data_IF_101780865438
#
_entry.id   IF_101780865438
#
_cell.length_a   1.000
_cell.length_b   1.000
_cell.length_c   1.000
_cell.angle_alpha   90.00
_cell.angle_beta   90.00
_cell.angle_gamma   90.00
#
_symmetry.space_group_name_H-M   'P 1'
#
loop_
_entity.id
_entity.type
_entity.pdbx_description
1 polymer ?
#
# COMPACT_ATOMS: atom_id res chain seq x y z
N UNK A 1 -5.71 -55.94 -11.48
CA UNK A 1 -5.70 -55.43 -10.23
C UNK A 1 -5.69 -53.75 -10.08
N UNK A 2 -6.99 -53.31 -10.14
CA UNK A 2 -7.56 -52.02 -9.77
C UNK A 2 -7.19 -51.46 -8.57
N UNK A 3 -6.23 -51.02 -8.23
CA UNK A 3 -6.14 -50.25 -7.06
C UNK A 3 -7.14 -48.97 -6.77
N UNK A 4 -7.74 -48.93 -5.79
CA UNK A 4 -9.01 -48.27 -5.55
C UNK A 4 -8.07 -47.10 -4.87
N UNK A 5 -8.37 -45.87 -4.60
CA UNK A 5 -7.83 -44.84 -4.16
C UNK A 5 -8.92 -44.32 -3.29
N UNK A 6 -8.28 -44.66 -2.28
CA UNK A 6 -9.19 -44.30 -1.28
C UNK A 6 -8.46 -42.45 -0.46
N UNK A 7 -10.09 -42.18 -0.84
CA UNK A 7 -9.76 -39.95 -0.44
C UNK A 7 -10.37 -40.01 0.55
N UNK A 8 -9.28 -39.93 1.66
CA UNK A 8 -9.27 -39.73 2.86
C UNK A 8 -10.14 -38.70 3.52
N UNK A 9 -11.40 -38.56 3.82
CA UNK A 9 -12.14 -37.07 3.30
C UNK A 9 -11.74 -36.55 5.23
N UNK A 10 -10.28 -35.81 4.70
CA UNK A 10 -10.44 -34.71 5.91
C UNK A 10 -11.61 -33.63 6.50
N UNK A 11 -11.87 -34.06 7.55
CA UNK A 11 -13.04 -33.04 8.40
C UNK A 11 -12.56 -31.40 8.37
N UNK A 12 -12.74 -30.70 7.37
CA UNK A 12 -12.58 -29.07 7.34
C UNK A 12 -13.83 -28.27 8.08
N UNK A 13 -12.67 -27.70 9.06
CA UNK A 13 -13.08 -27.35 10.24
C UNK A 13 -14.53 -26.03 9.82
N UNK A 14 -15.71 -26.83 10.07
CA UNK A 14 -16.91 -25.68 9.55
C UNK A 14 -16.48 -24.05 9.62
N UNK A 15 -15.90 -24.08 10.66
CA UNK A 15 -15.15 -22.11 10.41
C UNK A 15 -14.47 -21.55 9.51
N UNK A 16 -13.68 -22.74 9.07
CA UNK A 16 -12.75 -22.24 7.44
C UNK A 16 -14.18 -22.34 6.36
N UNK A 17 -15.02 -23.01 5.88
CA UNK A 17 -15.98 -23.12 5.06
C UNK A 17 -16.86 -22.03 5.20
N UNK A 18 -17.79 -21.07 6.35
CA UNK A 18 -17.72 -20.03 6.38
C UNK A 18 -17.20 -18.67 6.07
N UNK A 19 -15.55 -18.77 6.38
CA UNK A 19 -15.13 -17.64 6.04
C UNK A 19 -14.52 -17.64 4.13
N UNK A 20 -14.54 -18.93 3.62
CA UNK A 20 -14.35 -19.29 2.16
C UNK A 20 -15.11 -19.03 1.13
N UNK A 21 -16.72 -18.96 1.91
CA UNK A 21 -17.65 -18.42 0.98
C UNK A 21 -18.01 -17.21 0.97
N UNK A 22 -17.59 -16.50 2.05
CA UNK A 22 -17.68 -14.73 2.59
C UNK A 22 -16.50 -14.00 1.14
N UNK A 23 -15.48 -14.61 0.92
CA UNK A 23 -14.57 -14.38 0.51
C UNK A 23 -14.85 -14.61 -1.45
N UNK A 24 -14.76 -15.72 -1.74
CA UNK A 24 -15.39 -15.93 -3.16
C UNK A 24 -16.00 -15.12 -3.57
N UNK A 25 -16.81 -14.23 -3.40
CA UNK A 25 -17.81 -13.79 -3.98
C UNK A 25 -17.38 -11.84 -4.50
N UNK A 26 -16.35 -11.39 -3.74
CA UNK A 26 -15.23 -10.19 -4.07
C UNK A 26 -14.66 -10.34 -4.87
N UNK A 27 -13.58 -11.79 -5.55
CA UNK A 27 -12.10 -12.04 -5.92
C UNK A 27 -12.26 -11.58 -7.14
N UNK A 28 -13.55 -11.02 -7.96
CA UNK A 28 -13.05 -10.50 -9.46
C UNK A 28 -12.81 -9.63 -10.21
N UNK A 29 -12.40 -8.73 -8.96
CA UNK A 29 -12.18 -7.30 -9.08
C UNK A 29 -10.95 -6.32 -8.81
N UNK A 30 -10.60 -6.95 -7.41
CA UNK A 30 -8.90 -6.49 -6.74
C UNK A 30 -7.81 -7.09 -7.20
N UNK A 31 -7.81 -7.73 -8.02
CA UNK A 31 -6.27 -8.09 -8.14
C UNK A 31 -5.88 -6.95 -9.36
N UNK A 32 -6.14 -5.56 -9.36
CA UNK A 32 -6.22 -4.85 -10.19
C UNK A 32 -5.26 -3.42 -9.30
N UNK A 33 -5.56 -3.45 -8.30
CA UNK A 33 -5.06 -2.13 -7.46
C UNK A 33 -4.54 -2.60 -6.42
N UNK A 34 -4.34 -3.61 -6.09
CA UNK A 34 -2.66 -3.68 -4.58
C UNK A 34 -2.09 -3.59 -5.19
N UNK A 35 -1.63 -3.59 -6.69
CA UNK A 35 -0.39 -3.83 -8.08
C UNK A 35 -0.14 -1.90 -7.93
N UNK A 36 -1.45 -1.41 -7.82
CA UNK A 36 -1.38 0.23 -7.59
C UNK A 36 -0.90 1.12 -6.85
N UNK A 37 -1.16 0.82 -5.94
CA UNK A 37 -0.75 1.42 -4.16
C UNK A 37 0.61 1.78 -4.48
N UNK A 38 1.58 0.56 -5.15
CA UNK A 38 2.98 1.05 -4.79
C UNK A 38 3.39 1.60 -5.71
N UNK A 39 2.61 1.64 -6.85
CA UNK A 39 3.16 2.32 -8.06
C UNK A 39 2.78 3.63 -8.24
N UNK A 40 1.74 3.86 -7.11
CA UNK A 40 0.89 5.07 -7.53
C UNK A 40 1.93 6.54 -7.49
N UNK A 41 2.77 6.31 -7.33
CA UNK A 41 3.64 8.02 -7.43
C UNK A 41 4.64 8.10 -9.01
N UNK A 42 3.99 7.17 -9.75
CA UNK A 42 4.48 7.32 -10.97
C UNK A 42 3.16 7.95 -12.41
N UNK A 43 2.81 9.45 -11.98
CA UNK A 43 2.28 10.00 -12.76
C UNK A 43 2.80 9.76 -14.40
N UNK A 44 2.13 9.13 -14.85
CA UNK A 44 2.36 9.04 -16.38
C UNK A 44 1.83 9.99 -17.28
N UNK A 45 2.84 10.62 -17.29
CA UNK A 45 2.51 11.91 -18.57
C UNK A 45 1.67 11.36 -19.60
N UNK A 46 0.57 12.35 -20.46
CA UNK A 46 0.03 11.13 -20.76
C UNK A 46 0.73 11.91 -22.47
N UNK A 47 1.07 10.28 -22.69
CA UNK A 47 1.93 10.22 -24.14
C UNK A 47 1.39 11.39 -25.11
N UNK A 48 2.76 12.62 -25.45
CA UNK A 48 2.94 13.32 -26.30
C UNK A 48 2.46 12.95 -27.69
N UNK A 49 1.00 13.19 -28.20
CA UNK A 49 0.00 12.95 -29.08
C UNK A 49 1.36 13.45 -30.47
N UNK A 50 1.91 13.07 -31.54
CA UNK A 50 2.68 13.26 -32.56
C UNK A 50 1.47 13.87 -33.62
N UNK A 51 0.24 14.01 -33.19
CA UNK A 51 -0.42 14.86 -34.15
C UNK A 51 -0.08 16.43 -34.23
N UNK A 52 0.20 16.91 -35.02
CA UNK A 52 0.76 18.09 -35.36
C UNK A 52 -0.47 19.23 -34.90
N UNK A 53 -0.29 20.16 -34.05
CA UNK A 53 -1.45 20.54 -33.74
C UNK A 53 -2.38 21.37 -34.46
N UNK A 54 -3.88 20.58 -34.35
CA UNK A 54 -5.26 21.97 -35.37
C UNK A 54 -5.22 22.81 -35.02
N UNK A 55 -4.59 23.87 -36.52
CA UNK A 55 -4.96 25.25 -36.27
C UNK A 55 -6.42 25.23 -35.82
N UNK A 56 -6.82 25.70 -34.97
CA UNK A 56 -7.63 25.76 -34.22
C UNK A 56 -8.49 27.10 -35.14
N UNK A 57 -9.67 27.08 -35.52
CA UNK A 57 -10.28 28.22 -36.16
C UNK A 57 -10.77 29.28 -35.18
N UNK A 58 -10.70 30.59 -35.39
CA UNK A 58 -10.73 31.39 -34.48
C UNK A 58 -11.91 31.58 -34.01
N UNK A 59 -12.17 31.51 -32.49
CA UNK A 59 -12.98 31.77 -32.11
C UNK A 59 -14.03 32.91 -32.41
N UNK A 60 -15.51 33.12 -33.09
CA UNK A 60 -15.68 33.86 -33.75
C UNK A 60 -15.85 34.75 -32.10
N UNK A 61 -15.92 36.21 -32.64
CA UNK A 61 -15.76 37.56 -31.03
C UNK A 61 -16.78 37.46 -30.36
N UNK A 62 -18.07 37.08 -30.66
CA UNK A 62 -19.24 37.08 -30.10
C UNK A 62 -19.19 36.51 -28.72
N UNK A 63 -18.05 35.32 -28.72
CA UNK A 63 -18.08 34.64 -27.47
C UNK A 63 -16.90 35.22 -26.39
N UNK A 64 -15.72 36.27 -27.22
CA UNK A 64 -15.16 36.70 -26.40
C UNK A 64 -15.77 37.66 -24.93
N UNK A 65 -16.61 37.99 -26.05
CA UNK A 65 -17.35 39.02 -24.42
C UNK A 65 -18.18 38.75 -23.41
N UNK A 66 -17.92 37.33 -23.67
CA UNK A 66 -19.15 36.70 -22.26
C UNK A 66 -18.28 35.81 -21.27
N UNK A 67 -16.99 35.86 -21.25
CA UNK A 67 -16.14 35.54 -20.54
C UNK A 67 -16.58 36.20 -19.14
N UNK A 68 -16.64 35.20 -18.21
CA UNK A 68 -16.76 35.77 -16.65
C UNK A 68 -15.60 36.98 -16.20
N UNK A 69 -15.59 38.08 -15.81
CA UNK A 69 -14.85 38.53 -15.63
C UNK A 69 -14.51 38.03 -13.95
N UNK A 70 -12.80 37.25 -14.47
CA UNK A 70 -12.16 36.52 -13.49
C UNK A 70 -11.38 37.74 -12.90
N UNK A 71 -12.67 37.82 -11.62
CA UNK A 71 -11.67 38.65 -10.58
C UNK A 71 -10.59 38.37 -10.09
N UNK A 72 -9.86 39.41 -10.83
CA UNK A 72 -8.17 38.61 -9.86
C UNK A 72 -7.72 39.02 -8.58
N UNK A 73 -8.12 38.39 -7.94
CA UNK A 73 -7.51 38.48 -6.24
C UNK A 73 -6.19 38.06 -6.83
N UNK A 74 -5.03 39.10 -6.46
CA UNK A 74 -4.03 38.84 -6.85
C UNK A 74 -3.72 38.38 -5.63
N UNK A 75 -3.76 37.46 -4.59
CA UNK A 75 -3.31 37.34 -3.29
C UNK A 75 -2.41 35.96 -3.57
N UNK A 76 -3.20 35.23 -4.37
CA UNK A 76 -2.50 33.73 -4.82
C UNK A 76 -2.57 33.31 -5.60
N UNK A 77 -2.35 34.13 -7.01
CA UNK A 77 -1.74 33.12 -8.58
C UNK A 77 -3.18 32.20 -8.61
N UNK A 78 -3.67 31.50 -7.64
CA UNK A 78 -4.41 30.06 -7.86
C UNK A 78 -5.82 30.15 -7.91
N UNK A 79 -6.39 29.78 -9.19
CA UNK A 79 -8.41 30.34 -8.81
C UNK A 79 -8.03 28.67 -8.09
N UNK A 80 -9.32 28.09 -7.14
CA UNK A 80 -9.22 26.92 -7.17
C UNK A 80 -10.84 26.41 -8.30
N UNK A 81 -9.80 25.36 -8.92
CA UNK A 81 -11.41 24.82 -9.71
C UNK A 81 -12.54 23.91 -8.34
N UNK A 82 -13.34 24.20 -8.88
CA UNK A 82 -14.40 23.78 -7.81
C UNK A 82 -14.40 22.65 -8.03
N UNK A 83 -14.46 22.23 -7.07
CA UNK A 83 -14.60 19.92 -6.64
C UNK A 83 -15.63 19.79 -7.31
N UNK A 84 -15.26 18.21 -7.49
CA UNK A 84 -16.52 17.52 -8.13
C UNK A 84 -17.88 17.30 -7.07
N UNK A 85 -17.24 17.49 -5.51
CA UNK A 85 -18.31 17.38 -4.54
C UNK A 85 -19.11 18.79 -4.33
N UNK A 86 -18.65 19.77 -4.50
CA UNK A 86 -19.69 21.10 -4.59
C UNK A 86 -20.29 21.59 -5.34
N UNK A 87 -19.94 20.60 -6.63
CA UNK A 87 -21.00 20.77 -8.33
C UNK A 87 -22.06 20.11 -7.90
N UNK A 88 -21.92 18.62 -7.33
CA UNK A 88 -22.97 17.91 -6.95
C UNK A 88 -23.92 18.36 -5.81
N UNK A 89 -23.66 18.91 -4.84
CA UNK A 89 -23.99 19.18 -3.45
C UNK A 89 -25.07 20.86 -4.18
N UNK A 90 -24.54 21.60 -5.44
CA UNK A 90 -25.46 22.30 -6.01
C UNK A 90 -26.62 22.05 -6.25
N UNK A 91 -26.52 20.56 -7.26
CA UNK A 91 -27.48 20.35 -8.08
C UNK A 91 -28.53 18.99 -7.06
N UNK A 92 -28.34 19.37 -5.56
CA UNK A 92 -29.22 18.29 -4.36
C UNK A 92 -29.16 16.79 -4.30
N UNK A 93 -28.58 16.33 -4.95
CA UNK A 93 -28.01 15.08 -5.03
C UNK A 93 -27.64 14.83 -3.59
N UNK A 94 -28.47 14.26 -3.13
CA UNK A 94 -28.30 13.71 -1.20
C UNK A 94 -27.62 11.81 -1.24
N UNK A 95 -26.77 11.98 -0.66
CA UNK A 95 -25.25 10.70 -0.48
C UNK A 95 -25.84 10.26 1.07
N UNK A 96 -25.74 8.79 0.69
CA UNK A 96 -25.53 7.56 1.52
C UNK A 96 -24.28 7.57 1.87
N UNK A 97 -23.81 7.32 3.42
CA UNK A 97 -22.88 6.59 3.83
C UNK A 97 -22.42 5.48 4.03
N UNK A 98 -24.17 4.47 3.23
CA UNK A 98 -23.65 2.82 3.06
C UNK A 98 -23.55 3.23 1.73
N UNK A 99 -23.65 3.87 0.74
CA UNK A 99 -23.23 3.52 -0.42
C UNK A 99 -21.57 3.71 -0.79
N UNK A 100 -21.31 2.17 -1.34
CA UNK A 100 -20.02 2.35 -1.38
C UNK A 100 -19.30 2.58 -2.88
N UNK A 101 -20.08 3.41 -3.78
CA UNK A 101 -20.30 3.89 -5.14
C UNK A 101 -20.13 5.13 -5.48
N UNK A 102 -21.20 5.87 -4.54
CA UNK A 102 -21.42 7.29 -4.74
C UNK A 102 -20.98 8.28 -3.81
N UNK A 103 -20.06 9.03 -4.09
CA UNK A 103 -19.43 10.28 -3.44
C UNK A 103 -19.53 9.97 -2.07
N UNK A 104 -19.04 8.61 -1.10
CA UNK A 104 -19.00 8.13 0.25
C UNK A 104 -18.22 9.26 0.69
N UNK A 105 -18.28 9.68 1.81
CA UNK A 105 -17.64 10.81 2.92
C UNK A 105 -16.23 9.87 3.72
N UNK A 106 -16.87 8.76 3.44
CA UNK A 106 -15.86 7.81 3.90
C UNK A 106 -14.24 7.68 3.16
N UNK A 107 -14.96 7.63 2.10
CA UNK A 107 -13.72 7.18 0.76
C UNK A 107 -13.25 8.09 0.88
N UNK A 108 -13.55 9.61 1.17
CA UNK A 108 -12.44 11.00 0.72
C UNK A 108 -13.31 11.58 -0.80
N UNK A 109 -14.62 10.72 -0.51
CA UNK A 109 -15.11 11.57 -2.00
C UNK A 109 -15.87 13.57 -1.94
N UNK A 110 -16.09 13.53 -0.30
CA UNK A 110 -16.29 14.58 0.27
C UNK A 110 -15.98 15.43 0.98
N UNK A 111 -15.74 16.24 1.83
CA UNK A 111 -15.37 16.35 3.41
C UNK A 111 -16.07 16.33 4.25
N UNK A 112 -15.33 15.63 5.75
CA UNK A 112 -16.12 15.20 6.88
C UNK A 112 -16.39 15.89 7.65
N UNK A 113 -15.82 17.03 7.89
CA UNK A 113 -15.22 18.35 8.86
C UNK A 113 -15.25 19.58 8.09
N UNK A 114 -15.69 20.59 7.96
CA UNK A 114 -15.63 22.13 7.31
C UNK A 114 -15.87 21.91 5.94
N UNK A 115 -14.89 22.59 5.54
CA UNK A 115 -14.68 22.44 3.84
C UNK A 115 -13.58 21.74 2.97
N UNK A 116 -12.71 21.24 4.22
CA UNK A 116 -11.13 20.76 3.73
C UNK A 116 -10.62 19.40 4.46
N UNK A 117 -11.19 18.95 5.25
CA UNK A 117 -11.48 17.92 5.99
C UNK A 117 -11.71 16.41 4.99
N UNK A 118 -11.27 15.64 4.72
CA UNK A 118 -11.52 14.35 4.03
C UNK A 118 -11.26 12.90 5.35
N UNK A 119 -12.35 12.45 4.99
CA UNK A 119 -11.42 10.62 5.88
C UNK A 119 -11.42 9.70 4.53
N UNK A 120 -10.69 8.80 4.81
CA UNK A 120 -10.63 7.87 3.86
C UNK A 120 -9.79 6.88 4.80
N UNK A 121 -11.33 5.40 4.69
CA UNK A 121 -11.19 4.26 5.15
C UNK A 121 -11.38 3.14 4.04
N UNK A 122 -10.41 2.35 4.32
CA UNK A 122 -10.20 1.14 3.21
C UNK A 122 -10.00 0.02 4.11
N UNK A 123 -10.48 -1.06 4.26
CA UNK A 123 -10.45 -2.51 4.30
C UNK A 123 -10.50 -3.35 3.66
N UNK A 124 -9.49 -4.25 3.81
CA UNK A 124 -8.81 -5.05 2.83
C UNK A 124 -8.67 -6.82 3.39
N UNK A 125 -9.05 -7.45 3.21
CA UNK A 125 -8.75 -8.91 3.05
C UNK A 125 -7.86 -9.61 2.33
N UNK A 126 -6.47 -9.80 2.73
CA UNK A 126 -5.85 -10.35 1.86
C UNK A 126 -5.31 -11.68 2.67
N UNK A 127 -6.08 -13.07 1.51
CA UNK A 127 -5.79 -14.24 2.12
C UNK A 127 -5.02 -15.03 0.94
N UNK A 128 -4.64 -15.60 1.56
CA UNK A 128 -3.25 -16.86 0.50
C UNK A 128 -3.80 -18.52 1.33
N UNK A 129 -4.09 -18.83 0.17
CA UNK A 129 -4.30 -20.10 0.70
C UNK A 129 -3.19 -21.19 -0.44
N UNK A 130 -2.73 -21.62 -0.11
CA UNK A 130 -1.13 -22.62 -0.70
C UNK A 130 -1.30 -23.44 -0.21
N UNK A 131 -1.77 -25.08 -1.26
CA UNK A 131 -1.47 -26.48 -0.68
C UNK A 131 -0.57 -26.74 -1.61
N UNK A 132 0.67 -27.55 -1.33
CA UNK A 132 1.77 -27.17 -2.32
C UNK A 132 2.46 -29.06 -1.93
N UNK A 133 3.35 -29.84 -2.68
CA UNK A 133 3.60 -30.95 -2.43
C UNK A 133 5.27 -30.82 -2.90
N UNK A 134 6.30 -30.17 -2.19
CA UNK A 134 7.40 -30.72 -1.89
C UNK A 134 8.18 -30.73 -0.60
N UNK A 135 9.43 -31.59 -0.97
CA UNK A 135 10.04 -32.41 -0.01
C UNK A 135 10.75 -30.83 0.78
N UNK A 136 10.35 -30.97 2.34
CA UNK A 136 11.44 -29.84 3.26
C UNK A 136 12.32 -30.63 3.44
N UNK A 137 13.49 -29.77 3.79
CA UNK A 137 14.88 -30.64 3.81
C UNK A 137 15.44 -31.21 5.22
N UNK A 138 14.93 -31.81 5.82
CA UNK A 138 15.13 -32.26 7.07
C UNK A 138 15.61 -33.66 7.16
N UNK A 139 15.86 -33.95 8.27
CA UNK A 139 16.67 -35.31 8.55
C UNK A 139 15.77 -36.58 8.89
N UNK A 140 16.20 -37.77 9.04
CA UNK A 140 15.80 -38.95 8.66
C UNK A 140 14.74 -38.78 9.40
N UNK A 141 13.54 -39.52 9.35
CA UNK A 141 12.07 -39.46 9.77
C UNK A 141 12.31 -41.07 10.30
N UNK A 142 12.53 -41.38 11.82
CA UNK A 142 12.19 -42.59 12.48
C UNK A 142 10.52 -42.50 12.85
N UNK A 143 10.03 -41.78 12.83
CA UNK A 143 8.66 -41.94 13.38
C UNK A 143 8.27 -41.90 12.56
N UNK A 144 7.71 -42.79 11.59
CA UNK A 144 6.95 -42.88 10.43
C UNK A 144 6.79 -44.65 10.20
N UNK A 145 5.43 -45.05 9.62
CA UNK A 145 5.58 -46.25 9.79
C UNK A 145 6.17 -47.40 8.89
N UNK A 146 6.45 -48.64 9.46
CA UNK A 146 7.23 -49.77 9.20
C UNK A 146 7.36 -49.69 7.97
N UNK A 147 7.95 -49.52 7.15
CA UNK A 147 9.17 -50.19 5.60
C UNK A 147 7.92 -48.74 4.84
N UNK A 148 7.64 -47.31 4.89
CA UNK A 148 7.64 -45.99 4.43
C UNK A 148 8.90 -46.17 3.69
N UNK A 149 8.90 -45.59 2.70
CA UNK A 149 9.58 -45.39 1.50
C UNK A 149 10.37 -44.12 2.04
N UNK A 150 8.98 -42.92 2.20
CA UNK A 150 9.30 -41.78 3.04
C UNK A 150 10.50 -41.48 4.04
N UNK A 151 11.89 -41.43 3.80
CA UNK A 151 12.99 -41.76 4.82
C UNK A 151 12.71 -40.31 5.32
N UNK A 152 12.63 -39.07 4.56
CA UNK A 152 13.01 -37.90 4.92
C UNK A 152 11.50 -37.19 5.33
N UNK A 153 10.86 -37.70 5.40
CA UNK A 153 8.98 -37.12 5.40
C UNK A 153 8.16 -37.39 4.15
N UNK A 154 7.05 -36.87 4.35
CA UNK A 154 5.95 -36.78 3.08
C UNK A 154 6.51 -35.46 2.11
N UNK A 155 5.91 -34.87 1.29
CA UNK A 155 6.17 -33.92 0.80
C UNK A 155 5.13 -32.75 0.68
N UNK A 156 3.66 -33.16 1.21
CA UNK A 156 2.42 -32.49 1.39
C UNK A 156 2.29 -31.62 2.67
N UNK A 157 1.94 -30.37 1.85
CA UNK A 157 2.23 -29.08 2.87
C UNK A 157 0.72 -28.09 2.71
N UNK A 158 0.74 -27.60 3.65
CA UNK A 158 -0.82 -26.43 3.18
C UNK A 158 -0.11 -25.39 3.99
N UNK A 159 0.00 -23.98 3.26
CA UNK A 159 -0.53 -22.56 4.42
C UNK A 159 -1.48 -21.94 3.68
N UNK A 160 -2.04 -21.18 5.26
CA UNK A 160 -2.95 -20.48 5.04
C UNK A 160 -3.08 -19.02 5.64
N UNK A 161 -2.58 -17.78 5.03
CA UNK A 161 -2.55 -16.74 5.96
C UNK A 161 -3.41 -15.78 5.41
N UNK A 162 -3.99 -15.40 6.20
CA UNK A 162 -4.87 -13.87 6.42
C UNK A 162 -4.51 -12.65 7.00
N UNK A 163 -4.46 -11.77 6.02
CA UNK A 163 -4.37 -10.20 6.78
C UNK A 163 -5.20 -9.65 6.56
N UNK A 164 -6.30 -9.14 7.84
CA UNK A 164 -7.18 -8.43 7.71
C UNK A 164 -6.51 -6.94 7.58
N UNK A 165 -6.62 -5.86 6.80
CA UNK A 165 -5.55 -4.47 6.47
C UNK A 165 -7.10 -3.51 6.64
N UNK A 166 -6.71 -2.23 7.90
CA UNK A 166 -7.60 -1.71 8.03
C UNK A 166 -6.89 0.09 7.83
N UNK A 167 -7.07 0.59 6.54
CA UNK A 167 -6.11 1.84 6.05
C UNK A 167 -7.37 3.01 6.59
N UNK A 168 -7.06 3.71 7.22
CA UNK A 168 -7.75 4.75 8.20
C UNK A 168 -6.87 6.21 7.66
N UNK A 169 -7.28 7.14 6.46
CA UNK A 169 -6.25 8.42 6.61
C UNK A 169 -7.16 9.50 6.56
N UNK A 170 -6.68 10.46 7.47
CA UNK A 170 -7.50 11.85 7.85
C UNK A 170 -6.55 13.06 7.04
N UNK A 171 -7.36 13.54 6.02
CA UNK A 171 -6.53 14.01 4.85
C UNK A 171 -7.03 15.92 5.03
N UNK A 172 -5.78 16.59 5.27
CA UNK A 172 -6.81 18.16 5.63
C UNK A 172 -6.17 18.66 3.84
N UNK A 173 -6.41 19.56 2.92
CA UNK A 173 -6.40 20.57 2.03
C UNK A 173 -7.26 20.19 0.78
N UNK A 174 -6.86 20.91 -0.20
CA UNK A 174 -7.40 20.35 -1.26
C UNK A 174 -5.99 19.75 -1.59
N UNK A 175 -6.48 18.19 -2.02
CA UNK A 175 -5.45 17.72 -2.78
C UNK A 175 -4.91 17.20 -4.52
N UNK A 176 -6.44 18.09 -5.07
CA UNK A 176 -6.64 18.01 -5.99
C UNK A 176 -5.12 18.02 -7.29
N UNK A 177 -4.44 19.29 -6.72
CA UNK A 177 -3.21 19.41 -7.39
C UNK A 177 -1.91 19.78 -6.46
N UNK A 178 -1.92 19.81 -5.01
CA UNK A 178 -0.95 19.83 -4.35
C UNK A 178 -1.32 18.67 -2.76
N UNK A 179 -0.08 18.82 -2.63
CA UNK A 179 0.41 17.80 -1.39
C UNK A 179 -0.85 18.24 -0.09
N UNK A 180 -1.18 17.51 0.64
CA UNK A 180 -2.24 17.87 1.61
C UNK A 180 -1.62 18.67 2.75
N UNK A 181 -2.26 19.82 3.40
CA UNK A 181 -1.69 20.55 3.84
C UNK A 181 -1.36 19.74 5.37
N UNK A 182 -2.27 18.73 5.62
CA UNK A 182 -1.68 17.83 6.69
C UNK A 182 -2.28 16.08 6.16
N UNK A 183 -1.50 15.14 6.62
CA UNK A 183 -2.04 13.68 6.46
C UNK A 183 -1.92 12.83 8.11
N UNK A 184 -2.59 12.77 8.64
CA UNK A 184 -3.02 11.26 9.40
C UNK A 184 -3.02 10.47 9.19
N UNK A 185 -2.03 8.97 8.86
CA UNK A 185 -2.84 7.28 8.67
C UNK A 185 -2.37 6.92 9.72
N UNK A 186 -3.52 5.73 9.62
CA UNK A 186 -3.24 4.84 10.38
C UNK A 186 -4.01 3.55 9.67
N UNK A 187 -2.98 2.22 9.72
CA UNK A 187 -3.36 0.90 9.32
C UNK A 187 -2.76 -0.17 10.07
N UNK A 188 -3.68 -0.47 11.11
CA UNK A 188 -3.61 -1.34 11.97
C UNK A 188 -3.95 -3.03 11.01
N UNK A 189 -3.06 -3.90 11.48
CA UNK A 189 -3.50 -5.45 10.20
C UNK A 189 -3.08 -6.48 10.97
N UNK A 190 -4.18 -7.01 11.47
CA UNK A 190 -4.47 -8.55 12.05
C UNK A 190 -3.96 -9.33 10.89
N UNK A 191 -3.33 -10.56 11.28
CA UNK A 191 -2.83 -11.50 10.87
C UNK A 191 -2.99 -12.63 11.37
N UNK A 192 -3.36 -13.59 10.62
CA UNK A 192 -3.63 -15.27 10.86
C UNK A 192 -3.05 -15.93 10.16
N UNK A 193 -2.08 -16.78 10.77
CA UNK A 193 -1.83 -17.70 9.74
C UNK A 193 -1.81 -19.36 10.52
N UNK A 194 -1.90 -20.35 9.75
CA UNK A 194 -1.87 -21.45 10.00
C UNK A 194 -1.29 -22.40 8.95
N UNK A 195 0.11 -22.91 9.31
CA UNK A 195 0.47 -23.94 8.39
C UNK A 195 0.76 -25.64 8.93
N UNK A 196 0.86 -26.37 8.07
CA UNK A 196 0.79 -27.93 8.18
C UNK A 196 1.36 -28.53 7.10
N UNK A 197 2.43 -29.64 7.58
CA UNK A 197 3.47 -29.83 7.30
C UNK A 197 3.88 -31.38 7.52
N UNK A 198 4.01 -31.96 6.62
CA UNK A 198 4.03 -33.86 7.02
C UNK A 198 5.39 -34.19 7.94
N UNK A 199 6.04 -33.34 7.90
CA UNK A 199 8.02 -33.63 8.21
C UNK A 199 7.74 -32.73 9.70
N UNK A 200 8.34 -34.08 10.54
CA UNK A 200 8.09 -33.57 12.30
C UNK A 200 9.85 -32.30 12.27
N UNK A 201 9.83 -31.62 12.95
CA UNK A 201 10.65 -30.68 14.10
C UNK A 201 10.56 -29.36 12.73
N UNK A 202 10.12 -29.16 11.76
CA UNK A 202 9.49 -28.02 10.93
C UNK A 202 9.04 -26.73 11.61
N UNK A 203 7.95 -27.04 11.99
CA UNK A 203 6.99 -26.06 12.37
C UNK A 203 7.40 -25.97 13.90
N UNK A 204 7.52 -27.24 14.58
CA UNK A 204 8.11 -26.97 15.98
C UNK A 204 9.52 -27.69 16.46
N UNK A 205 10.41 -27.09 17.09
CA UNK A 205 11.20 -28.16 17.82
C UNK A 205 10.87 -29.08 18.43
N UNK A 206 10.07 -29.32 19.23
CA UNK A 206 9.83 -30.61 19.70
C UNK A 206 8.95 -31.47 19.18
N UNK A 207 8.97 -32.30 18.78
CA UNK A 207 8.82 -33.19 17.52
C UNK A 207 7.15 -34.03 17.78
N UNK A 208 6.76 -33.87 19.41
CA UNK A 208 5.57 -34.37 20.26
C UNK A 208 4.68 -33.26 20.40
N UNK A 209 5.15 -31.96 19.58
CA UNK A 209 3.45 -31.31 19.71
C UNK A 209 3.49 -30.93 18.21
N UNK A 210 3.53 -31.90 17.49
CA UNK A 210 3.23 -32.09 16.03
C UNK A 210 3.46 -31.51 15.20
N UNK A 211 3.09 -31.15 13.98
CA UNK A 211 3.06 -30.90 12.80
C UNK A 211 2.33 -29.46 11.90
N UNK A 212 1.75 -28.89 12.75
CA UNK A 212 0.47 -27.99 12.59
C UNK A 212 0.87 -26.73 13.66
N UNK A 213 1.21 -25.46 12.94
CA UNK A 213 1.56 -24.00 13.80
C UNK A 213 0.09 -23.19 13.28
N UNK A 214 -0.28 -22.94 14.36
CA UNK A 214 -1.12 -21.09 14.14
C UNK A 214 -0.75 -20.42 15.01
N UNK A 215 -0.63 -18.90 13.79
CA UNK A 215 -0.30 -17.92 14.92
C UNK A 215 -1.27 -16.68 14.60
N UNK A 216 -1.29 -16.02 15.50
CA UNK A 216 -1.86 -14.56 15.64
C UNK A 216 -1.00 -13.50 15.75
N UNK A 217 -1.08 -12.16 15.07
CA UNK A 217 -0.43 -11.31 15.39
C UNK A 217 -1.13 -10.14 15.10
N UNK A 218 -0.45 -8.53 15.76
CA UNK A 218 -1.43 -7.32 15.68
C UNK A 218 -0.18 -6.49 15.42
N UNK A 219 -0.06 -6.06 13.98
CA UNK A 219 0.83 -4.69 14.37
C UNK A 219 0.45 -3.45 13.46
N UNK A 220 1.01 -2.74 13.68
CA UNK A 220 0.64 -1.52 12.74
C UNK A 220 1.32 -1.06 11.51
N UNK A 221 0.79 -1.54 10.23
CA UNK A 221 1.76 -1.38 8.99
C UNK A 221 2.38 0.13 8.74
N UNK A 222 1.17 1.00 8.67
CA UNK A 222 1.75 2.50 8.89
C UNK A 222 0.84 3.24 10.08
N UNK A 223 1.33 4.06 10.50
CA UNK A 223 0.89 5.23 11.83
C UNK A 223 2.12 6.41 11.53
N UNK A 224 1.49 7.46 11.01
CA UNK A 224 2.39 8.77 10.57
C UNK A 224 1.60 9.69 10.31
N UNK A 225 2.33 11.22 10.37
CA UNK A 225 1.85 12.47 10.51
C UNK A 225 2.35 13.10 9.55
N UNK A 226 2.08 13.28 8.10
CA UNK A 226 2.93 14.19 7.29
C UNK A 226 2.14 15.72 7.78
N UNK A 227 3.22 16.54 7.38
CA UNK A 227 3.25 18.08 7.34
C UNK A 227 3.68 18.49 6.21
N UNK A 228 2.45 19.35 5.24
CA UNK A 228 3.23 20.05 4.27
C UNK A 228 4.34 21.11 4.90
N UNK A 229 5.42 21.85 4.32
CA UNK A 229 6.08 22.79 5.50
C UNK A 229 5.57 24.38 4.56
N UNK A 230 5.72 23.79 2.90
CA UNK A 230 5.39 25.25 2.10
C UNK A 230 5.50 24.84 1.18
N UNK A 231 4.99 25.53 -0.06
CA UNK A 231 5.01 25.84 -1.53
C UNK A 231 6.23 26.05 -1.92
N UNK A 232 7.20 26.54 -2.71
CA UNK A 232 8.52 26.46 -2.72
C UNK A 232 8.64 27.34 -4.26
N UNK A 233 7.44 27.10 -5.42
CA UNK A 233 7.20 28.03 -6.46
C UNK A 233 5.85 27.71 -6.87
N UNK A 234 5.46 28.86 -7.93
CA UNK A 234 4.00 28.64 -8.38
C UNK A 234 3.37 27.49 -9.15
N UNK A 235 4.39 26.31 -9.09
CA UNK A 235 4.81 25.26 -9.88
C UNK A 235 4.69 24.24 -9.47
N UNK A 236 3.98 23.41 -8.03
CA UNK A 236 4.11 22.98 -7.16
C UNK A 236 5.20 22.42 -6.60
N UNK A 237 6.18 23.23 -6.51
CA UNK A 237 7.06 22.80 -5.87
C UNK A 237 7.21 22.87 -4.47
N UNK A 238 7.43 21.66 -3.62
CA UNK A 238 7.32 21.90 -2.03
C UNK A 238 8.31 21.22 -1.52
N UNK A 239 7.85 21.46 0.19
CA UNK A 239 8.91 20.90 1.22
C UNK A 239 7.50 20.17 1.88
N UNK A 240 7.96 18.90 2.08
CA UNK A 240 7.30 18.02 3.61
C UNK A 240 7.95 17.30 4.23
N UNK A 241 7.38 17.07 5.56
CA UNK A 241 8.05 16.26 6.76
C UNK A 241 7.02 15.26 7.01
N UNK A 242 7.65 13.92 6.83
CA UNK A 242 6.47 12.98 7.44
C UNK A 242 7.39 12.38 8.85
N UNK A 243 6.73 11.81 10.27
CA UNK A 243 6.97 11.47 11.14
C UNK A 243 6.34 10.12 11.65
N UNK A 244 6.95 9.18 12.14
CA UNK A 244 5.86 7.77 12.12
C UNK A 244 6.44 6.81 11.69
N UNK A 245 5.87 5.70 12.00
CA UNK A 245 5.82 4.48 11.21
C UNK A 245 4.62 4.85 9.49
N UNK A 246 5.95 4.85 8.76
CA UNK A 246 5.74 4.93 7.57
C UNK A 246 6.56 4.10 6.05
N UNK A 247 5.84 3.64 5.07
CA UNK A 247 6.73 2.84 3.95
C UNK A 247 7.42 3.82 2.82
N UNK A 248 8.16 3.60 3.11
CA UNK A 248 9.48 4.03 2.24
C UNK A 248 9.98 2.77 1.24
N UNK A 249 10.77 3.27 0.10
CA UNK A 249 11.77 2.66 -1.12
C UNK A 249 12.60 3.53 -1.58
N UNK A 250 13.55 2.96 -1.17
CA UNK A 250 14.67 3.87 -1.48
C UNK A 250 15.07 3.51 -2.63
N UNK A 251 15.10 3.25 -3.71
CA UNK A 251 15.18 2.98 -5.31
C UNK A 251 14.42 2.22 -5.40
N UNK A 252 14.21 2.51 -7.24
CA UNK A 252 13.22 1.51 -8.23
C UNK A 252 12.79 0.90 -8.27
N UNK A 253 13.88 -0.21 -7.37
CA UNK A 253 13.40 -1.91 -7.12
C UNK A 253 13.26 -1.97 -5.77
N UNK A 254 13.64 -1.33 -4.83
CA UNK A 254 13.66 -1.66 -2.88
C UNK A 254 14.50 -2.47 -3.04
N UNK A 255 15.77 -2.78 -3.75
CA UNK A 255 16.88 -3.33 -3.26
C UNK A 255 17.64 -3.46 -1.99
N UNK A 256 17.84 -1.86 -1.78
CA UNK A 256 18.44 -1.22 -1.12
C UNK A 256 18.08 -1.00 -0.06
N UNK A 257 16.74 -0.53 0.43
CA UNK A 257 15.74 -0.09 1.06
C UNK A 257 14.48 -0.51 1.20
N UNK A 258 13.69 -1.16 1.50
CA UNK A 258 12.06 -1.09 1.33
C UNK A 258 11.25 -1.50 2.21
N UNK A 259 10.69 -1.13 3.18
CA UNK A 259 10.08 -1.99 4.27
C UNK A 259 9.03 -0.27 4.76
N UNK A 260 8.16 -0.68 5.95
CA UNK A 260 7.36 0.16 6.52
C UNK A 260 8.23 0.30 7.85
N UNK A 261 8.83 0.88 8.39
CA UNK A 261 9.55 1.54 9.36
C UNK A 261 9.22 3.06 10.13
N UNK A 262 9.64 2.87 11.76
CA UNK A 262 10.09 4.21 12.36
C UNK A 262 10.83 5.14 12.37
N UNK A 263 10.31 6.33 11.35
CA UNK A 263 11.10 7.59 11.15
C UNK A 263 10.81 8.87 10.60
N UNK A 264 11.74 9.51 10.51
CA UNK A 264 11.45 10.98 10.12
C UNK A 264 11.81 11.39 8.91
N UNK A 265 10.77 11.35 7.75
CA UNK A 265 11.24 11.87 6.37
C UNK A 265 11.18 13.25 6.42
N UNK A 266 12.58 13.90 5.51
CA UNK A 266 11.81 15.23 4.85
C UNK A 266 12.03 14.91 3.31
N UNK A 267 11.15 15.64 2.94
CA UNK A 267 10.96 15.10 1.00
C UNK A 267 10.20 16.72 0.64
N UNK A 268 10.77 16.60 -0.98
CA UNK A 268 10.36 17.45 -1.67
C UNK A 268 10.21 17.19 -3.47
N UNK A 269 10.26 18.10 -3.91
CA UNK A 269 10.47 18.72 -5.32
C UNK A 269 11.03 19.66 -5.49
N UNK A 270 11.42 19.96 -6.76
CA UNK A 270 11.99 21.20 -7.72
C UNK A 270 12.12 21.37 -8.76
N UNK A 271 12.26 22.82 -9.55
CA UNK A 271 11.83 22.77 -10.95
C UNK A 271 10.48 21.75 -11.78
N UNK A 272 9.58 22.08 -11.21
CA UNK A 272 8.86 21.68 -11.90
C UNK A 272 8.74 20.14 -11.76
N UNK A 273 8.86 19.58 -10.68
CA UNK A 273 9.17 17.93 -10.48
C UNK A 273 10.33 17.37 -11.26
N UNK A 274 11.29 18.29 -12.10
CA UNK A 274 12.62 18.06 -12.22
C UNK A 274 13.55 16.78 -11.46
N UNK A 275 13.36 17.73 -9.84
CA UNK A 275 14.27 17.20 -8.75
C UNK A 275 13.14 16.86 -7.86
N UNK A 276 13.50 15.52 -7.55
CA UNK A 276 12.69 15.00 -6.49
C UNK A 276 14.23 14.52 -5.26
N UNK A 277 13.42 14.75 -3.86
CA UNK A 277 14.82 14.66 -3.04
C UNK A 277 13.78 13.88 -1.94
N UNK A 278 14.75 13.22 -0.90
CA UNK A 278 14.33 12.57 0.14
C UNK A 278 15.36 12.09 1.08
N UNK A 279 15.33 12.21 2.05
CA UNK A 279 15.85 12.91 3.18
C UNK A 279 15.72 11.91 4.60
N UNK A 280 15.97 10.86 5.01
CA UNK A 280 15.23 10.42 6.16
C UNK A 280 16.01 9.45 6.59
N UNK A 281 15.60 9.32 8.40
CA UNK A 281 16.17 8.42 9.14
C UNK A 281 15.35 7.25 9.41
N UNK A 282 15.54 6.59 9.59
CA UNK A 282 14.67 5.12 10.41
C UNK A 282 15.11 4.58 10.99
N UNK A 283 14.45 4.55 12.63
CA UNK A 283 15.01 2.77 13.24
C UNK A 283 14.16 1.75 13.13
N UNK A 284 14.63 0.94 13.51
CA UNK A 284 14.13 -0.74 12.73
C UNK A 284 13.19 -1.16 13.71
N UNK A 285 11.82 -1.49 13.41
CA UNK A 285 11.46 -1.96 14.55
C UNK A 285 11.69 -3.78 14.30
N UNK A 286 11.13 -4.71 15.19
CA UNK A 286 11.36 -5.79 14.94
C UNK A 286 10.65 -6.43 14.21
N UNK A 287 10.71 -7.68 13.23
CA UNK A 287 9.77 -8.32 12.75
C UNK A 287 9.14 -9.83 13.57
N UNK A 288 7.82 -10.19 12.87
CA UNK A 288 7.45 -10.94 13.59
C UNK A 288 8.03 -12.16 12.77
N UNK A 289 8.38 -13.55 13.24
CA UNK A 289 9.05 -14.34 12.54
C UNK A 289 7.84 -15.07 11.61
N UNK A 290 6.89 -14.85 11.87
CA UNK A 290 6.03 -16.21 10.85
C UNK A 290 5.13 -15.36 9.95
N UNK A 291 4.34 -14.27 10.28
CA UNK A 291 3.98 -13.11 9.29
C UNK A 291 4.83 -12.03 8.01
N UNK A 292 6.33 -12.00 9.31
CA UNK A 292 7.30 -11.24 8.35
C UNK A 292 6.69 -9.15 8.56
N UNK A 293 5.90 -9.03 9.75
CA UNK A 293 4.73 -8.19 9.89
C UNK A 293 5.74 -6.92 11.03
N UNK A 294 5.73 -5.54 11.20
CA UNK A 294 6.27 -5.20 12.11
C UNK A 294 6.07 -5.92 13.66
N UNK A 295 6.73 -5.89 14.88
CA UNK A 295 6.35 -6.44 15.54
C UNK A 295 6.53 -5.28 17.03
N UNK A 296 5.72 -4.68 16.89
CA UNK A 296 5.27 -3.22 17.68
C UNK A 296 5.65 -3.70 18.75
N UNK A 297 5.34 -4.59 19.82
CA UNK A 297 4.92 -4.92 21.07
C UNK A 297 6.53 -5.24 21.68
N UNK A 298 7.87 -5.58 21.05
CA UNK A 298 9.00 -6.15 21.08
C UNK A 298 9.64 -4.74 20.86
N UNK A 299 11.37 -4.04 21.75
CA UNK A 299 11.58 -3.28 21.86
C UNK A 299 12.28 -3.11 19.94
N UNK A 300 12.50 -1.47 20.01
CA UNK A 300 13.03 -1.12 19.10
C UNK A 300 14.69 -1.05 18.95
N UNK A 301 14.77 -2.62 17.63
CA UNK A 301 15.91 -2.19 17.04
C UNK A 301 16.71 -1.23 17.63
N UNK A 302 18.32 -1.63 18.02
CA UNK A 302 19.18 -0.44 18.20
C UNK A 302 20.24 -0.56 16.74
N UNK A 303 19.27 -0.11 15.53
CA UNK A 303 19.75 0.13 14.23
C UNK A 303 18.81 0.65 13.62
N UNK A 304 19.85 2.28 13.37
CA UNK A 304 19.39 3.20 12.71
C UNK A 304 19.62 3.28 11.32
N UNK A 305 18.83 3.73 10.55
CA UNK A 305 19.31 3.95 8.66
C UNK A 305 18.87 5.21 8.51
N UNK A 306 20.07 5.94 8.12
CA UNK A 306 19.88 7.04 6.97
C UNK A 306 19.95 7.02 5.28
N UNK A 307 19.39 8.06 5.10
CA UNK A 307 18.83 7.50 3.55
C UNK A 307 18.86 8.96 3.03
N UNK A 308 19.73 9.61 1.97
CA UNK A 308 19.62 10.07 1.03
C UNK A 308 19.74 10.04 -0.33
N UNK A 309 18.42 10.34 -1.15
CA UNK A 309 18.05 10.23 -2.39
C UNK A 309 17.88 10.87 -3.26
N UNK A 310 17.62 11.33 -4.73
CA UNK A 310 17.83 12.11 -5.51
C UNK A 310 17.25 11.68 -6.85
N UNK A 311 16.23 11.92 -6.91
CA UNK A 311 15.46 11.49 -8.54
C UNK A 311 15.62 12.85 -9.34
N UNK A 312 16.14 12.44 -10.83
CA UNK A 312 16.68 13.34 -11.25
C UNK A 312 15.86 12.99 -13.14
N UNK A 313 14.59 13.69 -13.05
CA UNK A 313 13.98 13.32 -14.53
C UNK A 313 14.32 14.41 -15.72
N UNK A 314 14.37 13.23 -16.73
CA UNK A 314 14.63 14.32 -18.02
C UNK A 314 16.56 14.13 -17.89
N UNK A 315 16.92 12.82 -17.40
CA UNK A 315 18.38 13.13 -17.46
C UNK A 315 18.88 11.75 -17.85
N UNK A 316 20.08 11.42 -18.37
CA UNK A 316 20.73 12.50 -19.42
C UNK A 316 19.60 12.96 -20.49
N UNK A 317 18.76 12.38 -20.77
CA UNK A 317 18.18 12.82 -22.22
C UNK A 317 16.49 12.96 -21.71
N UNK A 318 15.15 13.28 -22.59
CA UNK A 318 14.25 13.43 -22.41
C UNK A 318 13.43 11.95 -22.62
N UNK A 319 12.77 12.00 -21.12
CA UNK A 319 12.25 10.39 -20.84
C UNK A 319 12.85 9.29 -20.10
N UNK A 320 14.33 9.37 -20.17
CA UNK A 320 14.99 9.24 -19.02
C UNK A 320 14.64 9.45 -17.64
N UNK A 321 14.56 8.66 -16.20
CA UNK A 321 14.46 9.26 -14.78
C UNK A 321 16.33 8.80 -14.19
N UNK A 322 16.70 9.03 -13.93
CA UNK A 322 18.30 8.67 -13.20
C UNK A 322 17.58 8.57 -11.66
N UNK A 323 18.79 7.87 -11.01
CA UNK A 323 18.27 8.29 -9.52
C UNK A 323 20.17 7.99 -8.63
N UNK A 324 19.66 8.76 -7.40
CA UNK A 324 21.24 8.74 -6.63
C UNK A 324 20.85 8.65 -5.25
N UNK A 325 21.39 7.17 -4.68
CA UNK A 325 21.03 7.21 -3.36
C UNK A 325 22.55 6.71 -2.79
N UNK A 326 22.18 7.21 -1.60
CA UNK A 326 23.30 7.15 -0.06
C UNK A 326 22.73 6.61 0.50
N UNK A 327 23.25 5.55 1.35
CA UNK A 327 22.13 4.53 2.79
C UNK A 327 23.62 4.48 3.40
N UNK A 328 23.36 4.86 4.98
CA UNK A 328 24.15 4.60 5.82
C UNK A 328 23.51 4.05 7.46
N UNK A 329 23.99 2.81 7.08
CA UNK A 329 23.37 1.98 8.73
C UNK A 329 24.29 2.12 9.49
N UNK A 330 23.81 2.19 11.20
CA UNK A 330 24.51 2.07 12.12
C UNK A 330 23.96 1.24 13.22
#
# INVERSE_FOLDING_TARGET
>A
MQREIIINKTKIPKVIASVLVATLLSISSLWAETTQLAQNFERQRPAASKKAPEIRKPIPNSIKNRAPRIIKDHSTGFIPVPDRWRLIETIGVLESLADPYNRNPIKGDRPLFGKDWFINLAVISDSVFEPRSFPTPVGVQSTRDENSLDLFGGADQWIFNENLIISLSLIKGDTAFKPPDYEFRLTPVINFNHAEVEEVRVLKADPRLGTERTDRHFTLAEAFFDYHIRNVSDRYDFDSVRIGIQPFSSDFRGFLFQDSQLGLRFFGDRSNNIFQYNLAWFRRLEKDSNSGLNHIQRKIRDDDIFIANLYWQDFPTLGFQSQITGIYNR
#
